data_IF_307877947463
#
_entry.id   IF_307877947463
#
_cell.length_a   1.000
_cell.length_b   1.000
_cell.length_c   1.000
_cell.angle_alpha   90.00
_cell.angle_beta   90.00
_cell.angle_gamma   90.00
#
_symmetry.space_group_name_H-M   'P 1'
#
loop_
_entity.id
_entity.type
_entity.pdbx_description
1 polymer ?
#
# COMPACT_ATOMS: atom_id res chain seq x y z
N UNK A 1 -28.68 -38.43 7.10
CA UNK A 1 -29.07 -37.12 6.58
C UNK A 1 -28.67 -35.98 7.98
N UNK A 2 -27.60 -35.64 8.27
CA UNK A 2 -27.61 -34.85 9.19
C UNK A 2 -26.30 -33.63 9.38
N UNK A 3 -26.00 -32.90 7.97
CA UNK A 3 -24.81 -32.09 8.21
C UNK A 3 -25.55 -30.80 7.62
N UNK A 4 -26.83 -30.90 7.05
CA UNK A 4 -27.22 -29.25 6.92
C UNK A 4 -27.18 -28.50 7.29
N UNK A 5 -28.42 -29.15 8.71
CA UNK A 5 -29.09 -27.85 9.87
C UNK A 5 -27.61 -27.20 10.57
N UNK A 6 -26.27 -27.87 10.78
CA UNK A 6 -25.20 -27.29 11.28
C UNK A 6 -24.77 -26.25 10.58
N UNK A 7 -24.33 -26.55 9.46
CA UNK A 7 -24.24 -25.61 8.23
C UNK A 7 -25.33 -24.37 8.00
N UNK A 8 -26.52 -24.62 8.19
CA UNK A 8 -27.89 -23.23 8.55
C UNK A 8 -27.55 -22.26 9.62
N UNK A 9 -27.51 -22.87 11.12
CA UNK A 9 -26.93 -22.71 12.12
C UNK A 9 -25.77 -21.43 12.35
N UNK A 10 -24.79 -21.82 12.05
CA UNK A 10 -23.50 -21.09 11.69
C UNK A 10 -23.64 -19.88 10.58
N UNK A 11 -24.10 -20.33 9.42
CA UNK A 11 -24.59 -19.56 8.73
C UNK A 11 -25.46 -18.17 8.96
N UNK A 12 -26.42 -18.90 10.13
CA UNK A 12 -26.96 -18.15 10.76
C UNK A 12 -26.75 -16.97 11.88
N UNK A 13 -26.12 -17.66 12.89
CA UNK A 13 -24.79 -17.13 13.53
C UNK A 13 -23.86 -15.81 12.79
N UNK A 14 -23.22 -15.95 11.46
CA UNK A 14 -22.49 -15.12 11.18
C UNK A 14 -23.42 -13.97 10.29
N UNK A 15 -24.61 -14.44 9.30
CA UNK A 15 -25.61 -13.36 8.94
C UNK A 15 -25.80 -12.23 10.47
N UNK A 16 -25.84 -12.99 11.30
CA UNK A 16 -26.26 -12.00 12.89
C UNK A 16 -25.72 -11.29 13.11
N UNK A 17 -24.69 -11.92 13.56
CA UNK A 17 -22.73 -10.61 13.58
C UNK A 17 -22.57 -10.38 12.77
N UNK A 18 -22.80 -10.21 11.38
CA UNK A 18 -22.47 -9.23 10.57
C UNK A 18 -23.30 -8.06 10.38
N UNK A 19 -24.52 -8.45 10.71
CA UNK A 19 -25.90 -7.49 10.97
C UNK A 19 -25.97 -6.22 12.18
N UNK A 20 -25.00 -7.00 13.00
CA UNK A 20 -24.63 -6.56 14.25
C UNK A 20 -23.40 -5.57 14.16
N UNK A 21 -22.73 -6.38 13.67
CA UNK A 21 -21.45 -5.10 13.09
C UNK A 21 -21.46 -4.08 11.60
N UNK A 22 -22.70 -4.05 11.71
CA UNK A 22 -22.76 -3.34 10.52
C UNK A 22 -24.42 -2.16 11.12
N UNK A 23 -24.31 -2.66 12.24
CA UNK A 23 -25.68 -1.67 12.65
C UNK A 23 -24.87 -0.73 13.47
N UNK A 24 -24.04 -0.22 13.58
CA UNK A 24 -22.96 1.35 13.71
C UNK A 24 -23.35 2.23 12.97
N UNK A 25 -24.16 2.52 12.25
CA UNK A 25 -24.68 3.91 11.56
C UNK A 25 -25.57 4.25 11.25
N UNK A 26 -26.89 3.50 12.27
CA UNK A 26 -27.91 4.64 12.06
C UNK A 26 -28.19 4.96 13.66
N UNK A 27 -27.43 6.55 13.99
CA UNK A 27 -27.97 7.35 15.40
C UNK A 27 -29.19 8.19 14.60
N UNK A 28 -30.26 7.78 15.27
CA UNK A 28 -31.01 9.06 15.60
C UNK A 28 -30.70 10.68 15.07
N UNK A 29 -31.60 11.21 13.58
CA UNK A 29 -30.73 12.72 13.71
C UNK A 29 -31.18 13.31 14.96
N UNK A 30 -30.03 13.69 15.71
CA UNK A 30 -30.57 14.94 17.02
C UNK A 30 -29.62 16.05 16.64
N UNK A 31 -30.14 16.86 16.16
CA UNK A 31 -29.34 18.38 15.91
C UNK A 31 -28.68 18.43 17.07
N UNK A 32 -27.19 18.71 17.00
CA UNK A 32 -26.28 19.77 17.53
C UNK A 32 -24.75 19.72 17.71
N UNK A 33 -24.00 20.43 16.47
CA UNK A 33 -23.15 20.95 15.89
C UNK A 33 -21.91 19.95 16.17
N UNK A 34 -20.72 20.49 15.21
CA UNK A 34 -19.67 19.81 14.62
C UNK A 34 -18.56 19.01 15.55
N UNK A 35 -19.42 18.22 16.45
CA UNK A 35 -17.91 17.48 17.29
C UNK A 35 -16.62 16.98 15.95
N UNK A 36 -15.41 17.28 16.40
CA UNK A 36 -14.22 16.80 15.97
C UNK A 36 -14.31 15.42 16.15
N UNK A 37 -13.50 14.66 15.52
CA UNK A 37 -13.65 13.53 15.84
C UNK A 37 -12.28 12.93 17.42
N UNK A 38 -13.22 12.57 18.50
CA UNK A 38 -12.15 12.38 19.49
C UNK A 38 -11.35 11.35 19.23
N UNK A 39 -10.05 11.98 18.70
CA UNK A 39 -8.54 10.98 18.97
C UNK A 39 -8.92 10.14 20.00
N UNK A 40 -9.10 9.10 19.86
CA UNK A 40 -8.86 8.38 21.77
C UNK A 40 -7.33 8.01 21.44
N UNK A 41 -6.90 8.15 23.06
CA UNK A 41 -5.77 8.70 23.19
C UNK A 41 -4.58 6.96 23.32
N UNK A 42 -5.16 6.06 23.27
CA UNK A 42 -4.86 4.86 23.33
C UNK A 42 -4.04 4.11 22.09
N UNK A 43 -4.12 5.10 20.80
CA UNK A 43 -3.42 4.59 19.94
C UNK A 43 -3.02 5.89 18.54
N UNK A 44 -2.53 6.74 19.13
CA UNK A 44 -1.91 8.15 18.15
C UNK A 44 -1.53 8.04 16.90
N UNK A 45 -1.30 6.46 16.57
CA UNK A 45 -1.29 6.74 15.37
C UNK A 45 -1.94 5.65 14.33
N UNK A 46 -3.36 5.39 15.04
CA UNK A 46 -4.49 4.45 14.79
C UNK A 46 -4.66 5.18 13.38
N UNK A 47 -5.03 6.43 12.99
CA UNK A 47 -5.88 6.92 11.61
C UNK A 47 -4.50 6.74 10.47
N UNK A 48 -3.46 6.75 11.05
CA UNK A 48 -2.28 7.12 10.27
C UNK A 48 -1.98 5.73 9.32
N UNK A 49 -2.19 4.67 10.47
CA UNK A 49 -2.18 3.45 10.40
C UNK A 49 -3.22 2.60 9.26
N UNK A 50 -4.61 2.96 9.11
CA UNK A 50 -5.27 3.06 8.61
C UNK A 50 -5.15 3.52 6.88
N UNK A 51 -4.81 4.59 7.01
CA UNK A 51 -4.10 5.32 5.37
C UNK A 51 -3.42 4.64 4.87
N UNK A 52 -2.15 4.43 5.61
CA UNK A 52 -1.12 3.63 4.88
C UNK A 52 -1.41 1.81 4.43
N UNK A 53 -2.95 1.49 5.19
CA UNK A 53 -3.05 0.32 4.56
C UNK A 53 -4.02 0.69 3.18
N UNK A 54 -4.66 1.55 3.38
CA UNK A 54 -5.50 1.67 2.38
C UNK A 54 -4.96 1.88 1.15
N UNK A 55 -3.52 2.46 1.29
CA UNK A 55 -2.66 2.66 -0.26
C UNK A 55 -1.81 1.44 0.07
N UNK A 56 -2.14 0.66 0.73
CA UNK A 56 -1.26 -0.35 -0.10
C UNK A 56 -2.39 -1.33 -0.45
N UNK A 57 -3.62 -1.24 -1.06
CA UNK A 57 -4.81 -1.54 -1.46
C UNK A 57 -4.98 -0.83 -2.27
N UNK A 58 -5.46 0.18 -2.94
CA UNK A 58 -5.79 1.43 -3.66
C UNK A 58 -5.52 2.98 -3.15
N UNK A 59 -4.43 3.35 -4.14
CA UNK A 59 -3.81 4.31 -4.05
C UNK A 59 -4.56 6.07 -5.44
N UNK A 60 -5.77 6.36 -3.92
CA UNK A 60 -6.62 7.25 -4.33
C UNK A 60 -6.25 8.39 -4.08
N UNK A 61 -6.04 9.64 -4.98
CA UNK A 61 -6.15 10.99 -4.36
C UNK A 61 -6.49 11.16 -3.16
N UNK A 62 -7.66 10.73 -2.55
CA UNK A 62 -8.48 11.37 -1.27
C UNK A 62 -7.79 10.62 -0.56
N UNK A 63 -7.36 9.43 -0.34
CA UNK A 63 -6.62 8.46 0.28
C UNK A 63 -4.99 8.78 0.61
N UNK A 64 -4.50 9.77 -0.40
CA UNK A 64 -2.79 10.77 0.05
C UNK A 64 -3.27 11.65 0.23
N UNK A 65 -4.23 12.64 0.28
CA UNK A 65 -4.74 13.71 1.04
C UNK A 65 -5.12 13.46 2.53
N UNK A 66 -5.70 12.46 2.53
CA UNK A 66 -5.86 12.24 4.18
C UNK A 66 -4.66 12.17 4.66
N UNK A 67 -3.47 10.72 4.14
CA UNK A 67 -2.62 10.45 4.62
C UNK A 67 -1.53 11.51 5.07
N UNK A 68 -1.50 13.13 4.39
CA UNK A 68 -0.95 14.16 4.36
C UNK A 68 -1.47 14.75 5.73
N UNK A 69 -2.86 15.14 5.16
CA UNK A 69 -3.65 15.22 6.99
C UNK A 69 -3.47 14.96 7.74
N UNK A 70 -3.34 13.50 8.47
CA UNK A 70 -2.90 12.79 9.48
C UNK A 70 -1.37 13.25 9.62
N UNK A 71 -0.62 13.09 9.05
CA UNK A 71 0.62 13.40 9.15
C UNK A 71 1.15 14.65 9.67
N UNK A 72 0.13 15.73 9.43
CA UNK A 72 0.31 16.90 9.78
C UNK A 72 -0.55 17.20 11.07
N UNK A 73 -1.47 16.54 11.57
CA UNK A 73 -1.85 16.32 12.86
C UNK A 73 -0.71 15.93 13.66
N UNK A 74 0.01 14.69 12.92
CA UNK A 74 0.70 13.83 13.82
C UNK A 74 1.68 14.90 14.12
N UNK A 75 2.71 15.66 13.15
CA UNK A 75 3.39 16.21 13.32
C UNK A 75 3.18 18.03 14.86
N UNK A 76 1.65 17.95 14.49
CA UNK A 76 1.47 19.46 15.55
C UNK A 76 1.58 18.45 16.98
N UNK A 77 0.97 16.92 17.00
CA UNK A 77 1.12 16.06 18.56
C UNK A 77 2.10 16.01 18.81
N UNK A 78 3.59 15.54 17.94
CA UNK A 78 4.97 14.85 18.80
C UNK A 78 6.08 15.98 18.47
N UNK A 79 5.16 17.37 18.56
CA UNK A 79 6.21 18.53 18.36
C UNK A 79 7.91 18.45 19.49
N UNK A 80 7.57 17.94 20.30
CA UNK A 80 8.60 17.58 21.09
C UNK A 80 9.79 16.75 21.34
N UNK A 81 9.06 15.54 20.12
CA UNK A 81 10.09 15.00 19.81
C UNK A 81 10.47 15.02 18.47
N UNK A 82 12.12 15.11 18.37
CA UNK A 82 12.75 15.30 17.15
C UNK A 82 12.97 14.15 16.10
N UNK A 83 12.90 12.76 16.98
CA UNK A 83 13.07 12.03 16.16
C UNK A 83 11.59 11.11 15.57
N UNK A 84 10.74 11.29 16.36
CA UNK A 84 9.35 10.79 15.49
C UNK A 84 9.09 12.09 14.80
N UNK A 85 8.91 13.07 14.67
CA UNK A 85 9.05 14.64 13.88
C UNK A 85 10.21 14.12 12.39
N UNK A 86 11.00 13.49 12.39
CA UNK A 86 12.04 12.73 11.60
C UNK A 86 11.13 11.95 10.51
N UNK A 87 10.63 10.66 11.41
CA UNK A 87 9.93 10.02 10.90
C UNK A 87 8.48 10.75 9.61
N UNK A 88 7.97 11.49 10.34
CA UNK A 88 6.86 12.10 9.94
C UNK A 88 7.25 13.11 8.75
N UNK A 89 8.26 13.48 8.82
CA UNK A 89 8.78 14.29 7.39
C UNK A 89 9.68 13.12 6.41
N UNK A 90 9.96 12.26 6.77
CA UNK A 90 10.62 11.05 5.45
C UNK A 90 8.53 10.39 5.02
N UNK A 91 7.90 10.10 6.00
CA UNK A 91 6.39 9.90 5.32
C UNK A 91 5.63 11.05 4.77
N UNK A 92 5.92 12.11 5.01
CA UNK A 92 5.14 13.53 4.55
C UNK A 92 5.84 14.17 3.14
N UNK A 93 6.97 13.54 3.19
CA UNK A 93 7.97 13.31 1.38
C UNK A 93 7.33 12.35 0.63
N UNK A 94 7.08 11.59 1.32
CA UNK A 94 6.80 9.90 0.61
C UNK A 94 5.62 10.20 -0.26
N UNK A 95 4.43 10.72 0.81
CA UNK A 95 3.29 10.60 0.43
C UNK A 95 3.17 11.97 -0.58
N UNK A 96 3.85 13.16 -0.64
CA UNK A 96 3.82 14.01 -1.66
C UNK A 96 4.86 13.74 -3.13
N UNK A 97 5.53 12.35 -2.91
CA UNK A 97 5.95 11.99 -4.08
C UNK A 97 5.10 11.30 -4.76
N UNK A 98 3.99 10.45 -4.13
CA UNK A 98 3.35 9.69 -4.49
C UNK A 98 2.34 10.51 -5.27
N UNK A 99 1.39 11.37 -4.77
CA UNK A 99 0.60 12.77 -5.00
C UNK A 99 1.25 13.13 -6.54
N UNK A 100 2.52 12.88 -6.20
CA UNK A 100 3.29 13.88 -7.35
C UNK A 100 3.35 13.20 -8.88
N UNK A 101 3.57 11.99 -8.71
CA UNK A 101 3.97 10.93 -9.36
C UNK A 101 2.95 9.97 -10.01
N UNK A 102 1.68 9.85 -9.48
CA UNK A 102 0.59 9.52 -9.89
C UNK A 102 1.02 7.51 -10.29
N UNK A 103 0.86 7.65 -11.64
CA UNK A 103 1.03 6.34 -11.97
C UNK A 103 2.89 6.06 -12.58
N UNK A 104 3.43 6.63 -12.02
CA UNK A 104 4.82 6.53 -12.38
C UNK A 104 5.65 6.62 -11.00
N UNK A 105 5.05 6.52 -9.77
CA UNK A 105 5.62 6.30 -8.55
C UNK A 105 6.76 5.11 -8.49
N UNK A 106 7.79 4.95 -8.28
CA UNK A 106 8.83 3.69 -7.69
C UNK A 106 8.13 2.44 -7.28
N UNK A 107 8.47 1.52 -7.31
CA UNK A 107 7.65 0.33 -6.41
C UNK A 107 8.52 0.30 -5.32
N UNK A 108 9.74 0.86 -5.38
CA UNK A 108 10.52 0.78 -3.51
C UNK A 108 9.92 1.87 -2.73
N UNK A 109 8.94 2.86 -3.29
CA UNK A 109 8.59 3.74 -2.51
C UNK A 109 7.56 3.36 -1.71
N UNK A 110 6.77 2.21 -1.57
CA UNK A 110 5.99 1.81 -0.82
C UNK A 110 6.58 1.00 0.44
N UNK A 111 7.78 -0.19 -0.32
CA UNK A 111 8.67 -0.48 0.68
C UNK A 111 8.89 0.10 1.65
N UNK A 112 9.59 1.75 1.23
CA UNK A 112 10.13 2.63 2.38
C UNK A 112 9.15 2.65 2.97
N UNK A 113 7.74 3.73 2.47
CA UNK A 113 6.77 4.10 3.30
C UNK A 113 5.84 3.10 4.05
N UNK A 114 6.08 1.83 4.15
CA UNK A 114 5.54 0.85 5.03
C UNK A 114 7.20 0.76 6.32
N UNK A 115 8.34 0.18 5.84
CA UNK A 115 9.26 0.11 6.41
C UNK A 115 9.39 1.33 7.55
N UNK A 116 9.55 2.62 7.37
CA UNK A 116 9.41 4.22 7.90
C UNK A 116 8.51 3.54 8.99
N UNK A 117 7.15 3.65 8.51
CA UNK A 117 5.88 3.29 9.48
C UNK A 117 5.77 2.38 10.74
N UNK A 118 6.72 1.20 10.05
CA UNK A 118 6.96 0.25 10.90
C UNK A 118 7.44 0.52 11.83
N UNK A 119 8.76 1.19 11.64
CA UNK A 119 9.56 1.98 13.34
C UNK A 119 9.10 3.09 13.97
N UNK A 120 8.30 3.96 13.24
CA UNK A 120 7.56 4.92 13.85
C UNK A 120 7.06 4.29 14.88
N UNK A 121 5.44 3.34 14.69
CA UNK A 121 4.88 2.81 15.29
C UNK A 121 5.54 1.43 16.48
N UNK A 122 7.09 1.23 16.09
CA UNK A 122 7.07 0.53 17.03
C UNK A 122 8.01 1.61 18.16
N UNK A 123 8.88 2.21 17.76
CA UNK A 123 8.92 3.58 18.46
C UNK A 123 8.43 4.50 19.46
N UNK A 124 7.25 4.39 18.78
CA UNK A 124 6.09 5.35 19.97
C UNK A 124 5.48 4.04 20.78
N UNK A 125 5.01 2.76 20.14
CA UNK A 125 4.57 1.57 21.25
C UNK A 125 5.55 1.56 22.35
N UNK A 126 7.01 1.92 21.91
CA UNK A 126 8.07 1.37 22.95
C UNK A 126 8.87 2.31 23.42
N UNK A 127 8.23 3.57 24.59
CA UNK A 127 8.54 4.23 25.33
C UNK A 127 9.92 3.93 26.10
N UNK A 128 10.20 2.72 26.39
CA UNK A 128 11.40 2.13 27.08
C UNK A 128 12.77 2.33 26.32
N UNK A 129 11.99 2.74 24.99
CA UNK A 129 13.67 2.00 24.04
C UNK A 129 14.59 3.25 24.42
N UNK A 130 15.93 3.06 24.52
CA UNK A 130 16.86 3.88 24.51
C UNK A 130 17.40 4.64 23.13
N UNK A 131 17.20 6.18 23.66
CA UNK A 131 17.30 7.48 22.42
C UNK A 131 18.99 6.88 21.92
N UNK A 132 19.74 6.10 21.83
CA UNK A 132 20.84 5.50 20.36
C UNK A 132 19.76 4.62 19.99
N UNK A 133 19.26 3.76 20.20
CA UNK A 133 18.75 2.46 19.52
C UNK A 133 17.62 3.30 18.40
N UNK A 134 17.08 4.17 18.93
CA UNK A 134 15.85 5.12 18.45
C UNK A 134 16.81 6.20 17.17
N UNK A 135 17.62 6.39 17.23
CA UNK A 135 18.41 7.45 16.52
C UNK A 135 19.17 5.97 15.33
N UNK A 136 19.67 4.76 16.20
CA UNK A 136 20.08 3.99 14.60
C UNK A 136 19.04 3.67 13.89
N UNK A 137 17.19 3.31 14.18
CA UNK A 137 16.30 3.04 13.25
C UNK A 137 16.33 4.43 12.07
N UNK A 138 16.39 5.00 13.01
CA UNK A 138 16.13 6.17 11.95
C UNK A 138 16.87 6.24 11.09
N UNK A 139 18.50 6.08 11.22
CA UNK A 139 19.50 6.33 10.12
C UNK A 139 19.38 5.29 9.00
N UNK A 140 19.19 4.16 10.02
CA UNK A 140 18.78 3.12 8.65
C UNK A 140 17.49 3.39 7.70
N UNK A 141 16.52 3.93 8.29
CA UNK A 141 15.47 4.00 7.69
C UNK A 141 15.70 5.68 6.11
N UNK A 142 16.50 6.39 6.88
CA UNK A 142 16.95 7.43 6.39
C UNK A 142 18.18 6.99 4.99
N UNK A 143 18.49 6.46 4.87
CA UNK A 143 19.58 5.65 4.28
C UNK A 143 18.59 4.58 2.96
N UNK A 144 17.67 3.89 3.66
CA UNK A 144 16.37 3.13 2.71
C UNK A 144 16.08 4.36 1.78
N UNK A 145 15.74 5.54 2.35
CA UNK A 145 15.31 6.86 1.47
C UNK A 145 16.23 8.10 0.67
N UNK A 146 16.96 7.54 1.09
CA UNK A 146 18.55 8.04 0.24
C UNK A 146 18.72 7.19 -1.02
N UNK A 147 18.91 5.99 -1.29
CA UNK A 147 19.04 4.81 -1.41
C UNK A 147 17.54 4.90 -2.96
N UNK A 148 16.15 5.10 -2.64
CA UNK A 148 15.53 5.42 -2.95
C UNK A 148 15.27 6.88 -4.07
N UNK A 149 15.80 7.63 -3.32
CA UNK A 149 15.59 9.11 -3.95
C UNK A 149 16.96 8.97 -5.09
N UNK A 150 17.90 8.13 -4.98
CA UNK A 150 19.08 7.98 -6.28
C UNK A 150 18.47 7.45 -7.52
N UNK A 151 17.85 5.88 -7.01
CA UNK A 151 16.76 5.25 -7.94
C UNK A 151 16.16 6.00 -8.64
N UNK A 152 15.27 6.70 -8.21
CA UNK A 152 14.44 7.65 -8.45
C UNK A 152 14.48 9.08 -9.91
N UNK A 153 16.44 9.27 -9.37
CA UNK A 153 16.74 10.37 -9.96
C UNK A 153 17.81 9.65 -11.30
N UNK A 154 18.13 8.19 -10.75
CA UNK A 154 18.86 7.75 -11.97
C UNK A 154 17.74 7.60 -13.54
N UNK A 155 16.41 6.78 -12.70
CA UNK A 155 15.22 6.45 -13.92
C UNK A 155 14.67 7.64 -14.64
N UNK A 156 14.92 8.96 -13.48
CA UNK A 156 14.68 10.11 -14.54
C UNK A 156 15.47 11.01 -15.70
N UNK A 157 16.56 10.43 -15.23
CA UNK A 157 18.07 11.03 -15.99
C UNK A 157 17.51 9.79 -17.45
N UNK A 158 17.73 8.54 -16.90
CA UNK A 158 17.01 7.58 -18.60
C UNK A 158 15.94 7.67 -18.81
N UNK A 159 14.96 7.99 -18.31
CA UNK A 159 13.67 7.80 -18.96
C UNK A 159 13.81 9.91 -20.45
N UNK A 160 14.24 10.91 -20.04
CA UNK A 160 14.19 11.94 -20.50
C UNK A 160 15.21 11.26 -22.28
N UNK A 161 14.22 11.84 -23.11
CA UNK A 161 14.50 11.43 -24.31
C UNK A 161 16.01 12.34 -24.60
N UNK A 162 17.04 11.45 -25.09
CA UNK A 162 18.50 12.45 -25.46
C UNK A 162 17.95 13.28 -26.65
N UNK A 163 18.41 14.61 -26.64
CA UNK A 163 18.20 15.63 -27.81
C UNK A 163 18.71 15.23 -28.85
N UNK A 164 17.57 15.33 -29.89
CA UNK A 164 18.39 14.31 -31.14
C UNK A 164 19.38 15.60 -31.72
N UNK A 165 20.52 15.86 -31.54
CA UNK A 165 21.63 16.07 -32.18
C UNK A 165 21.73 15.72 -33.45
N UNK A 166 21.48 16.68 -34.23
CA UNK A 166 21.80 15.99 -35.63
C UNK A 166 23.19 16.17 -35.95
N UNK A 167 23.91 14.57 -36.57
CA UNK A 167 24.84 14.24 -37.62
C UNK A 167 24.50 13.01 -38.42
N UNK A 168 24.29 13.60 -39.65
CA UNK A 168 24.84 12.63 -40.55
C UNK A 168 24.74 11.49 -40.85
N UNK A 169 23.23 11.45 -41.63
CA UNK A 169 23.17 9.93 -42.43
C UNK A 169 24.26 9.65 -43.38
N UNK A 170 24.96 8.27 -43.11
CA UNK A 170 25.69 7.33 -44.03
C UNK A 170 25.39 5.92 -43.75
N UNK A 171 24.66 5.45 -44.49
CA UNK A 171 24.76 3.83 -45.39
C UNK A 171 24.63 2.76 -44.12
N UNK A 172 23.33 2.28 -43.93
CA UNK A 172 23.26 0.58 -44.05
C UNK A 172 23.95 -0.38 -43.55
N UNK A 173 23.48 -1.14 -42.97
CA UNK A 173 22.36 -2.08 -43.15
C UNK A 173 21.01 -2.50 -42.10
N UNK A 174 20.15 -3.17 -42.13
CA UNK A 174 19.40 -4.05 -41.66
C UNK A 174 19.69 -5.34 -40.87
N UNK A 175 19.19 -5.94 -40.18
CA UNK A 175 17.36 -6.47 -39.55
C UNK A 175 17.75 -6.29 -37.86
N UNK A 176 16.66 -6.44 -37.91
CA UNK A 176 16.03 -7.19 -36.61
C UNK A 176 15.03 -6.61 -35.04
N UNK A 177 14.66 -6.99 -35.00
CA UNK A 177 13.42 -7.03 -33.80
C UNK A 177 12.41 -5.51 -33.66
N UNK A 178 11.40 -5.74 -34.49
CA UNK A 178 9.56 -5.50 -34.37
C UNK A 178 9.46 -6.52 -33.60
N UNK A 179 9.11 -6.67 -32.29
CA UNK A 179 8.41 -7.77 -31.80
C UNK A 179 7.14 -7.78 -31.81
N UNK A 180 6.74 -8.81 -32.62
CA UNK A 180 5.18 -8.48 -33.52
C UNK A 180 4.15 -8.51 -32.07
N UNK A 181 2.89 -8.15 -31.88
CA UNK A 181 1.99 -7.61 -31.37
C UNK A 181 1.61 -9.29 -31.00
N UNK A 182 1.58 -10.40 -31.64
CA UNK A 182 1.56 -11.53 -31.87
C UNK A 182 1.87 -12.37 -30.20
N UNK A 183 3.25 -11.96 -30.26
CA UNK A 183 3.94 -12.53 -28.55
C UNK A 183 2.96 -11.89 -27.81
N UNK A 184 2.89 -10.80 -27.49
CA UNK A 184 1.60 -10.30 -26.14
C UNK A 184 0.23 -11.23 -26.76
N UNK A 185 0.18 -11.42 -27.56
CA UNK A 185 -2.03 -11.70 -27.70
C UNK A 185 -1.52 -13.92 -27.26
N UNK A 186 -0.74 -14.43 -27.70
CA UNK A 186 0.26 -15.32 -27.40
C UNK A 186 0.43 -15.85 -25.87
N UNK A 187 1.37 -15.18 -25.50
CA UNK A 187 1.69 -15.02 -23.83
C UNK A 187 0.03 -14.72 -22.79
N UNK A 188 -0.64 -14.08 -23.58
CA UNK A 188 -2.17 -14.14 -22.82
C UNK A 188 -2.81 -14.79 -23.18
N UNK A 189 -2.96 -15.71 -23.88
CA UNK A 189 -3.41 -17.11 -24.78
C UNK A 189 -3.03 -18.48 -23.40
N UNK A 190 -1.55 -18.22 -23.36
CA UNK A 190 -1.27 -19.39 -22.58
C UNK A 190 -0.94 -19.46 -21.16
N UNK A 191 -1.52 -18.09 -20.57
CA UNK A 191 -1.65 -17.56 -19.33
C UNK A 191 -2.92 -18.26 -18.85
N UNK A 192 -4.30 -17.54 -19.99
CA UNK A 192 -5.83 -18.17 -20.17
C UNK A 192 -5.71 -19.69 -20.07
N UNK A 193 -5.35 -20.10 -20.78
CA UNK A 193 -5.11 -21.75 -20.33
C UNK A 193 -4.14 -22.38 -19.33
N UNK A 194 -3.27 -21.91 -18.60
CA UNK A 194 -2.82 -22.28 -17.19
C UNK A 194 -3.70 -21.78 -16.42
N UNK A 195 -4.25 -20.51 -16.23
CA UNK A 195 -5.22 -20.38 -15.31
C UNK A 195 -6.43 -21.22 -14.88
N UNK A 196 -7.27 -21.95 -16.51
CA UNK A 196 -8.11 -23.06 -16.38
C UNK A 196 -7.71 -24.57 -16.26
N UNK A 197 -6.69 -24.96 -16.41
CA UNK A 197 -6.03 -26.29 -16.12
C UNK A 197 -5.91 -25.94 -14.52
N UNK A 198 -5.31 -24.71 -14.00
CA UNK A 198 -4.87 -24.65 -12.69
C UNK A 198 -6.37 -25.23 -11.76
N UNK A 199 -7.22 -24.02 -12.56
CA UNK A 199 -8.95 -23.84 -11.64
C UNK A 199 -9.28 -25.26 -12.11
N UNK A 200 -9.40 -25.76 -12.95
CA UNK A 200 -10.13 -27.56 -12.90
C UNK A 200 -9.04 -28.11 -11.82
N UNK A 201 -7.98 -28.40 -11.94
CA UNK A 201 -7.72 -29.33 -10.99
C UNK A 201 -7.44 -29.14 -9.72
N UNK A 202 -7.46 -27.70 -9.14
CA UNK A 202 -8.38 -27.54 -7.96
C UNK A 202 -9.79 -27.81 -7.43
N UNK A 203 -10.36 -27.76 -8.65
CA UNK A 203 -12.03 -27.73 -8.67
C UNK A 203 -11.72 -29.75 -8.58
N UNK A 204 -11.18 -30.78 -9.17
CA UNK A 204 -11.16 -31.84 -9.10
C UNK A 204 -10.55 -32.55 -7.41
N UNK A 205 -9.58 -31.61 -7.02
CA UNK A 205 -9.20 -31.66 -5.64
C UNK A 205 -9.96 -31.64 -4.42
N UNK A 206 -10.54 -30.41 -4.68
CA UNK A 206 -11.88 -29.87 -3.95
C UNK A 206 -13.11 -31.06 -4.20
N UNK A 207 -13.15 -31.12 -5.37
CA UNK A 207 -14.67 -32.38 -5.58
C UNK A 207 -14.30 -33.72 -4.97
N UNK A 208 -12.94 -34.23 -4.65
CA UNK A 208 -12.34 -35.56 -4.54
C UNK A 208 -12.28 -35.52 -2.76
N UNK A 209 -11.73 -34.10 -2.68
CA UNK A 209 -11.86 -34.31 -1.39
C UNK A 209 -13.60 -34.13 -0.18
N UNK A 210 -14.28 -33.39 -0.84
CA UNK A 210 -15.78 -33.35 -0.97
C UNK A 210 -16.63 -34.69 -0.90
N UNK A 211 -16.07 -35.40 -1.35
CA UNK A 211 -16.60 -36.85 -1.46
C UNK A 211 -15.77 -38.11 -0.18
N UNK A 212 -14.85 -37.82 0.30
CA UNK A 212 -14.22 -38.85 1.01
C UNK A 212 -14.60 -38.31 2.77
N UNK A 213 -15.71 -37.71 2.91
CA UNK A 213 -16.24 -38.27 3.87
C UNK A 213 -17.89 -38.52 4.26
#
# INVERSE_FOLDING_TARGET
MSNTSKFETLSSELESRLDELFREDAHPAASAAPARPATTPDNPLGELKKTVLSIDWEITPETIDSFQDHIRLLKEAFQRDKLISMFLQILGSLGQYIKTSRNNVHPSTFTVLNSVFARLEEIVTSPTMPAPARKKLLQAEMALYQDLRDKILKRRASAQPRPAGKAAVTAAPAPGAGAPPETLAQAIEELKVFIRSELKTLKEELGISARRT
#
